data_IF_384727436492
#
_entry.id   IF_384727436492
#
_cell.length_a   1.000
_cell.length_b   1.000
_cell.length_c   1.000
_cell.angle_alpha   90.00
_cell.angle_beta   90.00
_cell.angle_gamma   90.00
#
_symmetry.space_group_name_H-M   'P 1'
#
loop_
_entity.id
_entity.type
_entity.pdbx_description
1 polymer ?
#
# COMPACT_ATOMS: atom_id res chain seq x y z
N UNK A 1 -1.56 14.26 44.41
CA UNK A 1 -0.40 13.40 43.26
C UNK A 1 -0.94 12.22 43.04
N UNK A 2 -2.36 11.83 42.57
CA UNK A 2 -3.14 10.72 42.61
C UNK A 2 -3.83 10.33 41.16
N UNK A 3 -3.96 11.79 39.83
CA UNK A 3 -5.18 11.46 39.15
C UNK A 3 -4.71 11.48 37.95
N UNK A 4 -3.13 11.30 37.76
CA UNK A 4 -2.52 12.07 36.10
C UNK A 4 -2.23 10.32 35.76
N UNK A 5 -2.55 8.80 36.05
CA UNK A 5 -1.85 8.02 35.92
C UNK A 5 -2.88 7.37 35.11
N UNK A 6 -4.74 7.38 35.36
CA UNK A 6 -5.60 7.16 34.53
C UNK A 6 -5.62 7.29 33.34
N UNK A 7 -5.57 8.48 33.16
CA UNK A 7 -5.29 9.16 31.44
C UNK A 7 -5.04 8.62 30.22
N UNK A 8 -3.56 7.91 31.02
CA UNK A 8 -2.70 7.53 29.77
C UNK A 8 -2.89 5.65 29.45
N UNK A 9 -3.76 4.98 30.39
CA UNK A 9 -3.84 3.53 30.73
C UNK A 9 -5.13 3.32 29.68
N UNK A 10 -5.97 3.90 29.72
CA UNK A 10 -7.34 4.34 28.38
C UNK A 10 -7.36 4.36 27.14
N UNK A 11 -5.97 5.11 27.21
CA UNK A 11 -5.86 4.92 25.26
C UNK A 11 -4.96 3.71 24.65
N UNK A 12 -4.79 3.00 25.73
CA UNK A 12 -3.79 1.43 24.76
C UNK A 12 -3.85 0.41 25.14
N UNK A 13 -5.71 0.79 24.93
CA UNK A 13 -6.26 -0.89 24.87
C UNK A 13 -6.56 -1.09 23.45
N UNK A 14 -6.40 -1.02 22.23
CA UNK A 14 -6.46 -1.11 21.08
C UNK A 14 -6.22 -2.45 20.75
N UNK A 15 -6.50 -3.44 21.24
CA UNK A 15 -5.41 -5.10 20.94
C UNK A 15 -5.10 -4.96 19.69
N UNK A 16 -3.78 -5.61 19.87
CA UNK A 16 -3.07 -6.24 18.34
C UNK A 16 -3.60 -6.69 17.19
N UNK A 17 -4.40 -7.65 17.67
CA UNK A 17 -6.04 -7.89 17.02
C UNK A 17 -6.72 -7.49 16.19
N UNK A 18 -7.48 -6.08 16.79
CA UNK A 18 -7.64 -4.93 16.14
C UNK A 18 -6.66 -4.67 14.81
N UNK A 19 -5.46 -4.24 15.59
CA UNK A 19 -4.48 -3.56 13.94
C UNK A 19 -4.06 -4.45 12.86
N UNK A 20 -4.28 -5.93 13.00
CA UNK A 20 -4.58 -7.18 11.84
C UNK A 20 -5.49 -6.82 11.17
N UNK A 21 -6.94 -6.22 11.75
CA UNK A 21 -7.89 -6.31 11.10
C UNK A 21 -8.03 -5.11 10.21
N UNK A 22 -7.32 -3.82 10.49
CA UNK A 22 -7.49 -2.71 9.89
C UNK A 22 -6.41 -3.14 8.76
N UNK A 23 -5.32 -3.90 8.82
CA UNK A 23 -4.12 -4.23 7.69
C UNK A 23 -5.07 -5.35 6.88
N UNK A 24 -5.93 -6.32 7.17
CA UNK A 24 -6.65 -6.73 6.23
C UNK A 24 -7.61 -6.15 5.71
N UNK A 25 -8.20 -5.07 5.98
CA UNK A 25 -9.07 -4.03 5.34
C UNK A 25 -8.44 -3.83 4.08
N UNK A 26 -7.22 -3.09 4.95
CA UNK A 26 -6.30 -2.12 3.73
C UNK A 26 -6.06 -3.49 2.58
N UNK A 27 -5.47 -4.80 2.48
CA UNK A 27 -5.14 -5.52 1.71
C UNK A 27 -6.20 -5.87 0.84
N UNK A 28 -7.21 -6.16 1.62
CA UNK A 28 -8.81 -6.24 1.04
C UNK A 28 -9.01 -4.80 -0.18
N UNK A 29 -9.18 -3.50 0.08
CA UNK A 29 -9.38 -2.20 -0.67
C UNK A 29 -8.31 -2.68 -1.96
N UNK A 30 -7.12 -2.61 -1.32
CA UNK A 30 -5.55 -2.54 -2.37
C UNK A 30 -5.78 -3.48 -3.60
N UNK A 31 -6.42 -4.78 -3.28
CA UNK A 31 -7.02 -5.79 -4.15
C UNK A 31 -7.82 -5.83 -5.19
N UNK A 32 -8.33 -4.86 -4.96
CA UNK A 32 -9.78 -4.06 -5.87
C UNK A 32 -9.06 -3.53 -7.22
N UNK A 33 -7.76 -3.01 -6.76
CA UNK A 33 -7.00 -1.83 -7.54
C UNK A 33 -7.28 -2.57 -8.91
N UNK A 34 -6.46 -3.13 -8.97
CA UNK A 34 -6.08 -4.48 -10.47
C UNK A 34 -7.54 -4.46 -11.18
N UNK A 35 -8.99 -4.74 -10.19
CA UNK A 35 -10.45 -5.11 -11.06
C UNK A 35 -10.87 -3.57 -11.02
N UNK A 36 -10.79 -2.35 -10.57
CA UNK A 36 -11.39 -1.26 -10.33
C UNK A 36 -10.49 -0.32 -12.25
N UNK A 37 -8.79 -0.26 -11.89
CA UNK A 37 -8.20 0.16 -12.59
C UNK A 37 -8.30 -0.86 -14.18
N UNK A 38 -8.97 -2.02 -14.28
CA UNK A 38 -9.01 -2.58 -15.93
C UNK A 38 -10.45 -2.15 -16.46
N UNK A 39 -11.29 -2.13 -15.77
CA UNK A 39 -12.65 -0.71 -16.32
C UNK A 39 -12.46 0.09 -16.64
N UNK A 40 -11.19 1.06 -16.13
CA UNK A 40 -11.16 2.06 -16.15
C UNK A 40 -10.47 2.47 -17.69
N UNK A 41 -9.48 1.72 -17.38
CA UNK A 41 -8.23 1.58 -18.82
C UNK A 41 -9.14 1.07 -19.82
N UNK A 42 -10.17 -0.08 -19.91
CA UNK A 42 -11.27 -0.67 -20.63
C UNK A 42 -11.88 0.39 -21.95
N UNK A 43 -12.07 1.60 -20.60
CA UNK A 43 -13.11 2.63 -21.25
C UNK A 43 -12.22 3.58 -21.49
N UNK A 44 -10.98 3.28 -22.10
CA UNK A 44 -10.39 4.83 -22.96
C UNK A 44 -9.25 5.03 -21.65
N UNK A 45 -9.47 5.42 -20.25
CA UNK A 45 -8.78 6.27 -19.21
C UNK A 45 -6.98 5.86 -19.53
N UNK A 46 -6.17 6.46 -19.40
CA UNK A 46 -4.61 6.25 -19.69
C UNK A 46 -4.07 5.81 -18.16
N UNK A 47 -3.47 4.97 -18.11
CA UNK A 47 -2.83 4.28 -17.02
C UNK A 47 -2.17 5.40 -15.48
N UNK A 48 -1.72 6.70 -16.16
CA UNK A 48 -0.80 7.58 -15.58
C UNK A 48 -2.34 7.99 -15.67
N UNK A 49 -3.26 9.31 -16.22
CA UNK A 49 -4.64 9.50 -15.85
C UNK A 49 -5.20 8.94 -14.67
N UNK A 50 -5.13 7.13 -14.71
CA UNK A 50 -6.29 6.36 -13.71
C UNK A 50 -5.35 6.54 -12.21
N UNK A 51 -4.27 6.52 -12.33
CA UNK A 51 -3.79 6.87 -11.03
C UNK A 51 -3.58 8.66 -10.57
N UNK A 52 -3.70 9.58 -11.61
CA UNK A 52 -4.19 10.78 -10.99
C UNK A 52 -5.30 10.77 -10.36
N UNK A 53 -6.53 9.69 -10.81
CA UNK A 53 -7.85 10.18 -10.73
C UNK A 53 -7.87 9.79 -9.08
N UNK A 54 -7.37 8.67 -9.12
CA UNK A 54 -7.44 7.54 -7.91
C UNK A 54 -6.66 8.46 -6.74
N UNK A 55 -5.39 9.13 -6.87
CA UNK A 55 -5.08 10.29 -6.24
C UNK A 55 -6.01 11.25 -5.72
N UNK A 56 -6.40 12.10 -6.65
CA UNK A 56 -6.94 12.86 -6.48
C UNK A 56 -8.51 12.90 -5.95
N UNK A 57 -9.36 11.73 -6.18
CA UNK A 57 -10.76 11.43 -4.74
C UNK A 57 -10.02 11.05 -3.90
N UNK A 58 -8.95 10.20 -3.56
CA UNK A 58 -8.64 9.90 -2.44
C UNK A 58 -8.48 11.18 -1.09
N UNK A 59 -7.65 12.47 -1.99
CA UNK A 59 -7.10 13.51 -1.70
C UNK A 59 -7.98 14.21 -1.08
N UNK A 60 -9.33 14.08 -1.88
CA UNK A 60 -10.48 15.16 -1.76
C UNK A 60 -11.38 14.36 -0.23
N UNK A 61 -11.16 12.82 -0.24
CA UNK A 61 -11.88 12.32 1.01
C UNK A 61 -11.32 12.40 1.64
N UNK A 62 -9.85 12.53 2.11
CA UNK A 62 -9.53 13.11 3.12
C UNK A 62 -8.96 14.12 3.38
N UNK A 63 -9.36 15.35 2.79
CA UNK A 63 -9.23 16.31 2.75
C UNK A 63 -10.43 16.90 4.11
N UNK A 64 -11.85 15.98 3.11
CA UNK A 64 -12.83 16.01 3.18
C UNK A 64 -12.87 15.91 4.89
N UNK A 65 -12.53 14.52 5.44
CA UNK A 65 -12.64 14.04 6.46
C UNK A 65 -11.41 14.99 7.35
N UNK A 66 -10.31 15.40 7.26
CA UNK A 66 -9.81 16.24 7.96
C UNK A 66 -10.67 17.74 8.45
N UNK A 67 -10.99 18.26 7.43
CA UNK A 67 -12.17 19.50 7.98
C UNK A 67 -12.93 19.24 8.40
N UNK A 68 -14.01 18.24 8.22
CA UNK A 68 -14.91 17.37 9.22
C UNK A 68 -14.03 16.84 10.72
N UNK A 69 -13.27 17.04 10.96
CA UNK A 69 -12.54 16.10 12.27
C UNK A 69 -11.75 17.01 12.91
N UNK A 70 -11.72 18.67 11.90
CA UNK A 70 -10.54 19.61 12.16
C UNK A 70 -9.19 19.46 12.56
N UNK A 71 -8.89 18.41 12.06
CA UNK A 71 -7.25 17.65 11.85
C UNK A 71 -6.55 18.64 10.78
N UNK A 72 -7.57 19.74 9.80
CA UNK A 72 -6.44 20.40 9.00
C UNK A 72 -5.66 21.13 9.15
N UNK A 73 -5.48 21.43 10.84
CA UNK A 73 -4.54 22.31 11.07
C UNK A 73 -2.86 21.91 11.12
N UNK A 74 -2.23 21.52 10.22
CA UNK A 74 -1.51 21.72 9.70
C UNK A 74 0.08 22.62 9.57
N UNK A 75 1.04 22.51 10.54
CA UNK A 75 1.98 22.81 10.36
C UNK A 75 2.83 23.45 8.50
N UNK A 76 2.47 24.65 8.37
CA UNK A 76 3.02 24.98 7.19
C UNK A 76 4.32 24.04 6.62
N UNK A 77 5.20 23.82 7.42
CA UNK A 77 6.65 23.39 6.79
C UNK A 77 5.97 21.52 7.29
N UNK A 78 5.57 20.94 7.90
CA UNK A 78 5.03 19.66 7.70
C UNK A 78 4.67 19.61 7.05
N UNK A 79 2.93 20.47 6.29
CA UNK A 79 2.76 19.65 5.44
C UNK A 79 3.18 20.19 3.85
N UNK A 80 4.30 20.84 3.84
CA UNK A 80 4.89 20.75 2.59
C UNK A 80 6.08 20.01 3.08
N UNK A 81 6.44 19.00 3.90
CA UNK A 81 6.76 17.89 3.60
C UNK A 81 6.56 16.62 3.59
N UNK A 82 5.13 16.93 3.88
CA UNK A 82 3.97 15.99 2.85
C UNK A 82 4.09 15.60 1.95
N UNK A 83 3.60 16.63 1.37
CA UNK A 83 3.21 17.09 0.03
C UNK A 83 5.08 16.62 -0.99
N UNK A 84 6.17 17.00 -0.28
CA UNK A 84 7.28 16.58 -1.01
C UNK A 84 7.35 14.62 -0.77
N UNK A 85 6.71 14.18 0.18
CA UNK A 85 6.87 12.71 0.28
C UNK A 85 6.20 12.12 -0.73
N UNK A 86 4.98 13.41 -0.69
CA UNK A 86 3.61 12.72 -1.87
C UNK A 86 4.55 12.33 -2.96
N UNK A 87 5.60 13.70 -3.72
CA UNK A 87 6.29 13.22 -4.99
C UNK A 87 7.33 11.94 -4.78
N UNK A 88 8.00 11.80 -3.70
CA UNK A 88 8.34 10.17 -3.78
C UNK A 88 7.87 9.32 -3.46
N UNK A 89 6.51 9.24 -2.42
CA UNK A 89 5.45 7.75 -2.25
C UNK A 89 4.81 7.37 -3.57
N UNK A 90 4.69 8.60 -4.84
CA UNK A 90 3.50 8.72 -5.72
C UNK A 90 4.36 8.65 -6.84
N UNK A 91 4.86 9.78 -7.16
CA UNK A 91 5.40 10.28 -8.34
C UNK A 91 6.50 9.24 -8.97
N UNK A 92 7.50 9.44 -7.92
CA UNK A 92 9.04 8.41 -8.31
C UNK A 92 8.30 6.48 -8.10
N UNK A 93 7.51 6.02 -7.22
CA UNK A 93 6.84 4.89 -7.30
C UNK A 93 6.01 4.38 -8.61
N UNK A 94 4.96 5.37 -9.13
CA UNK A 94 4.33 5.01 -10.36
C UNK A 94 5.70 4.94 -11.34
N UNK A 95 6.43 5.96 -11.55
CA UNK A 95 7.20 6.27 -12.88
C UNK A 95 8.40 4.58 -12.76
N UNK A 96 8.76 4.30 -11.68
CA UNK A 96 9.22 3.09 -11.27
C UNK A 96 8.49 1.92 -11.71
N UNK A 97 7.32 1.98 -11.00
CA UNK A 97 6.31 0.73 -11.27
C UNK A 97 6.46 0.58 -12.71
N UNK A 98 6.10 1.76 -13.28
CA UNK A 98 5.64 1.52 -14.88
C UNK A 98 6.81 0.97 -15.69
N UNK A 99 8.16 1.42 -15.72
CA UNK A 99 9.19 1.88 -16.33
C UNK A 99 9.38 -0.16 -15.85
N UNK A 100 9.43 -0.31 -14.98
CA UNK A 100 9.49 -1.96 -14.63
C UNK A 100 8.51 -2.93 -15.23
N UNK A 101 7.23 -2.44 -15.42
CA UNK A 101 6.73 -3.21 -16.14
C UNK A 101 6.70 -3.48 -17.55
N UNK A 102 7.40 -2.14 -17.99
CA UNK A 102 7.52 -2.16 -19.62
C UNK A 102 8.28 -2.55 -19.86
N UNK A 103 9.79 -2.69 -18.98
CA UNK A 103 11.16 -3.45 -19.49
C UNK A 103 11.31 -4.73 -18.71
N UNK A 104 10.57 -5.38 -17.94
CA UNK A 104 10.06 -6.17 -17.59
C UNK A 104 9.41 -7.41 -17.28
N UNK A 105 8.37 -6.77 -17.73
CA UNK A 105 6.79 -7.10 -17.38
C UNK A 105 5.83 -7.39 -15.83
N UNK A 106 4.38 -7.40 -15.89
CA UNK A 106 3.85 -7.34 -14.41
C UNK A 106 4.52 -7.99 -13.40
N UNK A 107 4.19 -9.12 -13.91
CA UNK A 107 4.68 -10.15 -12.50
C UNK A 107 5.77 -9.86 -11.76
N UNK A 108 6.88 -9.61 -12.84
CA UNK A 108 8.13 -9.00 -12.24
C UNK A 108 7.88 -8.10 -11.62
N UNK A 109 7.42 -7.46 -12.40
CA UNK A 109 7.67 -5.79 -11.44
C UNK A 109 6.76 -5.67 -10.02
N UNK A 110 5.27 -6.54 -10.18
CA UNK A 110 4.97 -6.73 -9.10
C UNK A 110 5.47 -7.82 -7.82
N UNK A 111 6.47 -8.25 -8.08
CA UNK A 111 7.33 -9.51 -7.20
C UNK A 111 8.13 -8.66 -6.64
N UNK A 112 8.96 -7.53 -7.16
CA UNK A 112 10.09 -6.53 -7.12
C UNK A 112 9.42 -5.36 -6.17
N UNK A 113 8.11 -5.09 -6.19
CA UNK A 113 7.37 -3.96 -4.99
C UNK A 113 7.44 -5.19 -3.60
N UNK A 114 6.76 -5.85 -3.82
CA UNK A 114 6.54 -7.07 -2.81
C UNK A 114 8.13 -7.59 -1.83
N UNK A 115 9.81 -6.85 -2.52
CA UNK A 115 10.39 -7.03 -1.48
C UNK A 115 10.06 -5.60 -0.76
N UNK A 116 9.13 -4.84 -0.35
CA UNK A 116 8.80 -4.21 0.66
C UNK A 116 8.91 -4.38 2.11
N UNK A 117 8.43 -5.20 2.54
CA UNK A 117 9.14 -5.96 3.96
C UNK A 117 10.29 -6.06 4.07
N UNK A 118 11.03 -6.47 3.33
CA UNK A 118 12.92 -6.10 3.88
C UNK A 118 13.23 -4.79 3.74
N UNK A 119 12.89 -3.87 2.95
CA UNK A 119 13.02 -2.48 3.16
C UNK A 119 12.71 -2.31 4.41
N UNK A 120 11.03 -2.28 5.40
CA UNK A 120 10.47 -2.02 6.38
C UNK A 120 11.30 -3.11 7.14
N UNK A 121 11.62 -4.29 7.17
CA UNK A 121 12.90 -4.30 8.48
C UNK A 121 13.89 -3.36 8.64
N UNK A 122 14.48 -3.49 7.30
CA UNK A 122 15.60 -2.86 7.73
C UNK A 122 15.35 -1.33 8.32
N UNK A 123 14.44 -0.36 7.84
CA UNK A 123 13.77 0.91 8.44
C UNK A 123 13.65 0.59 9.51
N UNK A 124 12.58 -0.40 10.14
CA UNK A 124 12.57 -0.43 11.41
C UNK A 124 13.58 -0.92 12.65
N UNK A 125 14.69 -1.89 12.15
CA UNK A 125 15.64 -2.16 12.72
C UNK A 125 16.84 -0.45 13.17
N UNK A 126 16.83 0.13 11.68
CA UNK A 126 17.57 1.16 12.32
C UNK A 126 17.25 2.21 12.69
N UNK A 127 16.07 2.59 12.07
CA UNK A 127 15.40 4.11 12.30
C UNK A 127 14.81 4.03 13.66
N UNK A 128 14.34 2.90 14.45
CA UNK A 128 13.33 2.71 15.42
C UNK A 128 14.06 1.53 16.50
N UNK A 129 15.16 1.08 16.28
CA UNK A 129 15.75 0.12 16.98
C UNK A 129 15.18 -1.09 17.03
N UNK A 130 13.88 -1.65 16.30
CA UNK A 130 13.22 -2.85 16.31
C UNK A 130 13.88 -3.94 16.38
N UNK A 131 13.76 -5.12 17.02
CA UNK A 131 14.45 -6.75 17.09
C UNK A 131 13.98 -7.06 16.01
N UNK A 132 14.26 -7.20 14.88
CA UNK A 132 14.23 -8.64 13.69
C UNK A 132 14.38 -9.73 14.31
N UNK A 133 13.21 -10.28 14.95
CA UNK A 133 13.69 -11.90 15.34
C UNK A 133 13.28 -12.47 14.40
N UNK A 134 13.90 -13.93 14.54
CA UNK A 134 14.22 -15.05 13.18
C UNK A 134 12.73 -15.18 12.98
N UNK A 135 11.47 -15.08 14.10
CA UNK A 135 10.03 -14.92 13.21
C UNK A 135 9.58 -13.85 12.68
N UNK A 136 9.88 -13.15 12.45
CA UNK A 136 9.92 -12.21 11.17
C UNK A 136 10.95 -12.24 9.94
N UNK A 137 11.97 -12.47 10.14
CA UNK A 137 12.75 -12.89 9.32
C UNK A 137 12.20 -14.32 8.80
N UNK A 138 11.72 -14.99 9.03
CA UNK A 138 11.44 -16.35 8.60
C UNK A 138 9.99 -15.84 7.53
N UNK A 139 8.96 -15.16 8.21
CA UNK A 139 7.63 -14.65 7.77
C UNK A 139 7.54 -14.06 6.31
N UNK A 140 8.54 -12.70 6.42
CA UNK A 140 9.19 -12.08 5.32
C UNK A 140 9.62 -13.40 4.04
N UNK A 141 10.60 -14.18 4.31
CA UNK A 141 10.98 -15.00 3.30
C UNK A 141 9.61 -15.72 2.79
N UNK A 142 8.98 -16.39 3.64
CA UNK A 142 7.80 -17.00 3.32
C UNK A 142 6.74 -16.11 2.70
N UNK A 143 6.74 -15.01 3.09
CA UNK A 143 5.57 -14.50 2.25
C UNK A 143 6.02 -13.52 0.56
N UNK A 144 7.37 -13.42 0.64
CA UNK A 144 8.11 -13.27 -0.40
C UNK A 144 8.02 -14.07 -1.36
N UNK A 145 8.64 -15.51 -1.18
CA UNK A 145 8.43 -17.00 -2.04
C UNK A 145 7.11 -16.93 -2.48
N UNK A 146 5.93 -17.05 -1.56
CA UNK A 146 4.65 -17.19 -1.53
C UNK A 146 3.97 -16.18 -2.58
N UNK A 147 4.28 -14.77 -2.43
CA UNK A 147 4.06 -13.65 -3.67
C UNK A 147 5.20 -14.00 -5.29
N UNK A 148 6.39 -15.04 -4.95
CA UNK A 148 6.38 -15.05 -6.64
C UNK A 148 5.89 -15.84 -7.05
N UNK A 149 5.52 -16.96 -5.95
CA UNK A 149 4.40 -18.20 -6.83
C UNK A 149 3.61 -17.78 -7.60
N UNK A 150 2.69 -16.63 -6.91
CA UNK A 150 1.35 -16.17 -7.27
C UNK A 150 1.68 -15.39 -8.86
N UNK A 151 2.68 -14.79 -8.20
CA UNK A 151 2.42 -13.43 -9.53
C UNK A 151 3.10 -14.58 -10.97
N UNK A 152 3.90 -15.14 -10.50
CA UNK A 152 4.72 -15.96 -11.52
C UNK A 152 3.92 -17.06 -12.64
N UNK A 153 3.00 -17.41 -12.03
CA UNK A 153 1.74 -18.44 -12.20
C UNK A 153 0.63 -17.82 -13.04
N UNK A 154 0.32 -16.46 -12.81
CA UNK A 154 -0.89 -15.89 -13.35
C UNK A 154 -1.14 -15.09 -14.44
N UNK A 155 -0.43 -15.92 -15.75
CA UNK A 155 -0.91 -15.61 -17.25
C UNK A 155 0.21 -14.28 -17.99
N UNK A 156 1.05 -13.92 -16.81
CA UNK A 156 1.88 -12.98 -17.18
C UNK A 156 3.13 -13.60 -18.17
N UNK A 157 2.83 -12.82 -18.95
CA UNK A 157 4.00 -13.65 -19.96
C UNK A 157 5.13 -13.18 -19.59
N UNK A 158 6.38 -13.69 -19.46
CA UNK A 158 7.71 -13.12 -18.70
C UNK A 158 7.66 -12.48 -20.30
N UNK A 159 8.13 -11.10 -19.63
CA UNK A 159 8.61 -10.59 -20.83
C UNK A 159 10.37 -10.40 -20.01
N UNK A 160 11.45 -10.66 -21.41
CA UNK A 160 12.94 -10.31 -21.27
C UNK A 160 13.23 -9.29 -20.13
N UNK A 161 13.57 -10.63 -19.09
CA UNK A 161 14.20 -9.27 -17.73
C UNK A 161 15.38 -8.51 -18.07
N UNK A 162 14.89 -7.21 -17.93
CA UNK A 162 15.68 -5.96 -18.30
C UNK A 162 16.43 -5.76 -16.92
N UNK A 163 17.68 -5.58 -16.49
CA UNK A 163 18.41 -5.35 -15.12
C UNK A 163 17.94 -3.79 -14.68
N UNK A 164 17.72 -2.77 -15.93
CA UNK A 164 17.13 -1.49 -15.51
C UNK A 164 15.80 -1.68 -15.33
N UNK A 165 14.65 -2.75 -15.37
CA UNK A 165 13.46 -2.98 -15.17
C UNK A 165 13.29 -3.64 -13.72
N UNK A 166 14.82 -4.42 -13.63
CA UNK A 166 14.78 -5.00 -12.02
C UNK A 166 15.08 -3.89 -11.34
N UNK A 167 15.73 -3.05 -11.39
CA UNK A 167 16.50 -1.51 -10.79
C UNK A 167 15.08 -1.17 -10.55
N UNK A 168 14.60 -0.68 -11.20
CA UNK A 168 13.04 0.32 -11.00
C UNK A 168 12.24 -0.62 -10.35
N UNK A 169 11.56 -1.69 -10.62
CA UNK A 169 10.81 -2.48 -9.44
C UNK A 169 11.49 -2.55 -8.36
N UNK A 170 12.48 -2.65 -8.00
CA UNK A 170 13.59 -2.60 -6.44
C UNK A 170 13.11 -1.36 -5.91
N UNK A 171 13.19 -0.01 -6.73
CA UNK A 171 12.77 1.05 -6.07
C UNK A 171 11.62 1.53 -5.96
N UNK A 172 10.62 0.87 -6.84
CA UNK A 172 9.10 1.25 -6.16
C UNK A 172 9.29 0.16 -5.15
N UNK A 173 9.27 -0.81 -4.39
CA UNK A 173 9.42 -1.26 -3.18
C UNK A 173 10.25 -0.77 -2.15
N UNK A 174 11.03 0.08 -2.83
CA UNK A 174 12.02 1.07 -1.81
C UNK A 174 11.09 2.21 -1.42
N UNK A 175 10.53 2.85 -2.59
CA UNK A 175 9.98 4.12 -2.21
C UNK A 175 8.74 4.10 -1.78
N UNK A 176 7.91 2.45 -2.13
CA UNK A 176 6.44 1.71 -0.99
C UNK A 176 6.67 1.80 0.14
N UNK A 177 8.21 1.11 0.28
CA UNK A 177 8.56 0.81 2.08
C UNK A 177 8.78 1.88 2.91
N UNK A 178 8.93 3.24 2.21
CA UNK A 178 9.56 4.28 2.77
C UNK A 178 8.28 5.13 3.30
N UNK A 179 7.15 4.81 3.10
CA UNK A 179 5.71 4.85 3.93
C UNK A 179 5.74 4.89 5.36
N UNK A 180 6.45 3.29 5.63
CA UNK A 180 5.94 2.86 6.90
C UNK A 180 6.62 4.01 7.56
N UNK A 181 8.17 4.12 7.78
CA UNK A 181 8.85 5.15 8.60
C UNK A 181 8.22 6.25 9.20
N UNK A 182 8.13 6.74 7.38
CA UNK A 182 7.14 8.48 7.28
C UNK A 182 6.24 8.88 8.27
N UNK A 183 5.01 7.44 8.35
CA UNK A 183 3.95 7.52 8.85
C UNK A 183 3.86 7.97 10.55
N UNK A 184 4.92 6.40 10.75
CA UNK A 184 5.35 6.61 12.18
C UNK A 184 5.87 7.49 12.50
N UNK A 185 6.56 8.32 11.84
CA UNK A 185 7.02 9.60 12.65
C UNK A 185 5.99 10.56 12.60
N UNK A 186 5.06 10.51 12.10
CA UNK A 186 4.32 12.27 12.32
C UNK A 186 2.89 12.01 12.67
N UNK A 187 2.66 10.02 13.00
CA UNK A 187 0.97 9.63 13.23
C UNK A 187 0.92 10.16 14.48
N UNK A 188 1.65 10.24 15.48
CA UNK A 188 1.49 10.84 16.80
C UNK A 188 1.10 12.30 16.66
N UNK A 189 1.73 12.78 15.67
CA UNK A 189 1.31 14.33 15.95
C UNK A 189 -0.29 15.02 15.05
N UNK A 190 -0.23 14.08 14.21
CA UNK A 190 -1.25 14.22 12.84
C UNK A 190 -2.02 13.57 13.29
N UNK A 191 -3.30 13.65 12.50
CA UNK A 191 -4.52 12.62 12.14
C UNK A 191 -3.82 11.99 11.07
N UNK A 192 -4.47 10.28 10.14
CA UNK A 192 -4.69 9.55 9.40
C UNK A 192 -4.79 10.54 8.26
N UNK A 193 -5.75 11.24 8.39
CA UNK A 193 -6.45 12.17 7.39
C UNK A 193 -5.62 13.17 6.78
N UNK A 194 -5.05 14.31 7.86
CA UNK A 194 -4.14 15.28 7.68
C UNK A 194 -3.00 14.93 6.74
N UNK A 195 -1.97 13.59 7.31
CA UNK A 195 -1.16 13.25 6.76
C UNK A 195 -1.15 12.62 5.25
N UNK A 196 -1.83 12.03 4.77
CA UNK A 196 -2.60 11.26 3.67
C UNK A 196 -3.20 12.36 2.99
N UNK A 197 -3.80 13.20 3.16
CA UNK A 197 -4.34 14.32 2.32
C UNK A 197 -3.40 15.13 1.90
N UNK A 198 -1.94 15.64 2.62
CA UNK A 198 -1.62 16.74 2.24
C UNK A 198 -0.54 15.99 1.26
N UNK A 199 0.17 14.67 1.96
CA UNK A 199 0.92 13.30 0.81
C UNK A 199 -0.07 13.56 -0.58
N UNK A 200 -1.01 13.12 -0.50
CA UNK A 200 -1.55 13.11 -1.81
C UNK A 200 -2.22 14.39 -2.73
N UNK A 201 -2.01 15.28 -2.19
CA UNK A 201 -1.72 16.83 -2.83
C UNK A 201 -0.34 16.90 -3.80
N UNK A 202 0.85 16.48 -3.14
CA UNK A 202 2.17 16.02 -3.77
C UNK A 202 1.97 14.58 -4.93
N UNK A 203 1.29 14.06 -4.47
CA UNK A 203 1.21 13.07 -5.65
C UNK A 203 0.40 13.67 -6.75
N UNK A 204 -0.76 14.11 -6.73
CA UNK A 204 -1.21 14.64 -7.63
C UNK A 204 -0.71 16.02 -8.58
N UNK A 205 0.25 16.95 -7.99
CA UNK A 205 1.21 17.40 -8.53
C UNK A 205 2.33 16.37 -9.88
N UNK A 206 3.02 16.05 -8.54
CA UNK A 206 3.66 14.89 -9.31
C UNK A 206 3.60 13.95 -10.83
N UNK A 207 1.74 13.58 -11.00
CA UNK A 207 0.97 12.71 -11.56
C UNK A 207 0.56 14.01 -13.21
N UNK A 208 0.04 14.82 -12.54
CA UNK A 208 -0.38 15.71 -13.66
C UNK A 208 0.63 16.81 -14.06
N UNK A 209 1.94 16.53 -14.07
CA UNK A 209 2.73 16.99 -14.68
C UNK A 209 3.08 15.94 -15.75
N UNK A 210 2.49 14.75 -16.30
CA UNK A 210 3.10 13.99 -17.07
C UNK A 210 1.73 13.15 -18.11
N UNK A 211 0.72 13.50 -17.80
CA UNK A 211 -0.26 12.95 -18.50
C UNK A 211 -1.52 14.21 -18.41
N UNK A 212 -1.94 14.23 -19.88
CA UNK A 212 -3.23 15.10 -20.16
C UNK A 212 -3.88 14.62 -19.10
N UNK A 213 -5.05 15.36 -18.25
CA UNK A 213 -6.06 15.03 -17.36
C UNK A 213 -7.75 15.60 -18.35
N UNK A 214 -8.18 14.58 -18.75
CA UNK A 214 -9.81 14.50 -19.38
C UNK A 214 -11.11 14.55 -17.73
N UNK A 215 -11.88 15.78 -18.37
CA UNK A 215 -13.22 15.46 -17.91
C UNK A 215 -14.14 14.69 -18.34
N UNK A 216 -14.37 14.83 -19.57
CA UNK A 216 -15.47 14.05 -20.60
C UNK A 216 -15.31 12.67 -20.19
N UNK A 217 -15.22 12.07 -18.92
CA UNK A 217 -15.54 10.21 -19.13
C UNK A 217 -17.07 10.07 -18.69
N UNK A 218 -17.18 9.51 -19.04
CA UNK A 218 -18.97 8.65 -19.27
C UNK A 218 -18.99 8.59 -17.70
N UNK A 219 -20.52 8.51 -17.33
CA UNK A 219 -20.61 8.34 -15.93
C UNK A 219 -20.54 7.13 -15.23
N UNK A 220 -20.43 6.18 -15.88
CA UNK A 220 -19.70 5.19 -15.94
C UNK A 220 -18.23 4.57 -15.31
N UNK A 221 -17.71 5.59 -16.50
CA UNK A 221 -16.20 5.56 -15.93
C UNK A 221 -15.77 6.17 -14.61
N UNK A 222 -16.45 7.43 -14.75
CA UNK A 222 -16.62 7.95 -13.29
C UNK A 222 -16.87 7.28 -12.31
N UNK A 223 -18.02 6.40 -11.82
CA UNK A 223 -18.20 5.25 -10.97
C UNK A 223 -17.04 4.64 -10.50
N UNK A 224 -15.99 3.91 -11.68
CA UNK A 224 -15.16 2.83 -11.78
C UNK A 224 -14.45 4.09 -11.07
N UNK A 225 -13.71 5.46 -11.49
CA UNK A 225 -12.38 6.26 -11.00
C UNK A 225 -13.10 6.64 -9.44
N UNK A 226 -14.24 6.63 -9.01
CA UNK A 226 -14.76 7.10 -7.61
C UNK A 226 -14.52 5.45 -6.80
N UNK A 227 -14.86 4.40 -7.55
CA UNK A 227 -14.83 3.17 -6.73
C UNK A 227 -13.53 3.24 -6.56
N UNK A 228 -11.97 3.26 -7.29
CA UNK A 228 -10.55 3.32 -7.26
C UNK A 228 -10.29 4.65 -6.16
N UNK A 229 -10.57 5.66 -6.83
CA UNK A 229 -10.49 6.52 -5.71
C UNK A 229 -10.69 6.30 -4.44
N UNK A 230 -11.89 6.10 -3.47
CA UNK A 230 -12.32 5.87 -2.42
C UNK A 230 -12.07 4.61 -1.80
N UNK A 231 -12.08 3.66 -2.45
CA UNK A 231 -12.13 2.36 -1.78
C UNK A 231 -10.38 2.00 -1.64
N UNK A 232 -9.48 2.41 -3.03
CA UNK A 232 -8.10 1.78 -2.85
C UNK A 232 -7.38 2.96 -2.19
N UNK A 233 -7.60 3.88 -2.54
CA UNK A 233 -6.87 5.37 -1.80
C UNK A 233 -7.38 5.19 -0.48
N UNK A 234 -8.79 6.35 -0.65
CA UNK A 234 -9.15 6.29 0.35
C UNK A 234 -9.11 5.62 2.28
N UNK A 235 -10.11 4.69 2.05
CA UNK A 235 -10.39 3.34 2.80
C UNK A 235 -9.19 2.48 3.01
N UNK A 236 -8.68 2.29 1.89
CA UNK A 236 -7.37 1.26 2.16
C UNK A 236 -5.91 2.24 3.16
N UNK A 237 -5.58 3.62 2.35
CA UNK A 237 -5.06 3.93 3.62
C UNK A 237 -5.52 4.34 4.94
N UNK A 238 -6.53 4.42 5.17
CA UNK A 238 -7.29 4.94 6.10
C UNK A 238 -6.82 3.46 7.31
N UNK A 239 -7.11 2.93 6.88
CA UNK A 239 -7.75 1.31 7.43
C UNK A 239 -6.01 0.99 7.77
N UNK A 240 -5.00 1.18 6.43
CA UNK A 240 -3.70 0.86 6.62
C UNK A 240 -2.90 1.53 7.50
N UNK A 241 -3.35 3.42 7.82
CA UNK A 241 -2.94 3.79 8.97
C UNK A 241 -3.40 3.89 10.38
N UNK A 242 -4.32 3.27 10.43
CA UNK A 242 -5.02 2.83 12.00
C UNK A 242 -4.57 0.99 12.38
N UNK A 243 -4.07 0.64 11.36
CA UNK A 243 -3.49 -0.96 11.49
C UNK A 243 -2.22 -0.13 12.28
N UNK A 244 -0.98 0.64 11.31
CA UNK A 244 0.46 1.10 11.85
C UNK A 244 -0.27 1.78 12.79
N UNK A 245 -0.88 2.39 13.74
CA UNK A 245 -0.78 3.23 14.59
C UNK A 245 -1.04 1.28 15.92
N UNK A 246 -0.89 0.54 15.53
CA UNK A 246 -1.53 -0.80 16.64
C UNK A 246 -0.53 -1.92 16.67
N UNK A 247 0.15 -2.16 15.33
CA UNK A 247 1.49 -3.03 15.28
C UNK A 247 2.25 -2.53 14.59
N UNK A 248 3.88 -3.26 15.04
CA UNK A 248 5.11 -3.25 13.96
C UNK A 248 4.95 -2.83 12.88
N UNK A 249 5.69 -2.02 12.08
CA UNK A 249 5.89 -1.93 11.00
C UNK A 249 5.77 -3.30 10.35
N UNK A 250 7.25 -4.02 10.48
CA UNK A 250 6.92 -5.23 9.60
C UNK A 250 6.28 -6.28 9.69
N UNK A 251 4.93 -6.16 10.53
CA UNK A 251 3.77 -6.90 10.63
C UNK A 251 2.59 -6.53 9.58
N UNK A 252 2.62 -5.25 10.11
CA UNK A 252 2.29 -4.06 8.57
C UNK A 252 2.11 -5.13 7.30
N UNK A 253 3.33 -4.93 6.71
CA UNK A 253 4.00 -4.97 5.66
C UNK A 253 3.71 -6.20 5.60
N UNK A 254 4.04 -7.04 6.03
CA UNK A 254 3.99 -8.83 5.70
C UNK A 254 2.52 -8.86 5.53
N UNK A 255 1.88 -8.66 6.11
CA UNK A 255 0.18 -8.57 6.66
C UNK A 255 -0.36 -7.76 5.04
N UNK A 256 0.17 -7.41 4.22
CA UNK A 256 0.19 -6.45 3.01
C UNK A 256 0.17 -7.79 1.86
N UNK A 257 0.92 -8.45 1.98
CA UNK A 257 0.92 -9.16 0.76
C UNK A 257 -0.21 -9.77 0.53
N UNK A 258 -1.01 -10.38 1.17
CA UNK A 258 -2.31 -10.91 1.50
C UNK A 258 -3.31 -10.27 0.03
N UNK A 259 -2.77 -8.61 -0.31
CA UNK A 259 -3.40 -8.27 -1.21
C UNK A 259 -2.84 -8.85 -2.58
N UNK A 260 -1.87 -9.46 -3.39
CA UNK A 260 -1.61 -10.49 -4.58
C UNK A 260 -2.61 -11.81 -4.80
N UNK A 261 -2.57 -12.34 -3.32
CA UNK A 261 -3.63 -13.47 -3.19
C UNK A 261 -5.02 -12.98 -3.49
N UNK A 262 -5.54 -11.74 -2.83
CA UNK A 262 -6.50 -11.84 -3.10
C UNK A 262 -6.80 -11.13 -4.49
N UNK A 263 -5.49 -10.36 -4.98
CA UNK A 263 -5.91 -10.23 -6.58
C UNK A 263 -6.36 -11.09 -7.36
N UNK A 264 -5.40 -12.42 -7.13
CA UNK A 264 -5.45 -13.78 -7.80
C UNK A 264 -7.04 -14.40 -8.28
N UNK A 265 -7.32 -13.87 -6.37
CA UNK A 265 -8.97 -14.84 -6.58
C UNK A 265 -10.25 -13.82 -7.66
N UNK A 266 -9.72 -12.43 -7.22
CA UNK A 266 -10.87 -11.75 -7.91
C UNK A 266 -10.57 -11.91 -9.22
N UNK A 267 -9.42 -12.16 -9.96
CA UNK A 267 -9.00 -12.37 -11.31
C UNK A 267 -9.82 -13.64 -11.63
N UNK A 268 -9.47 -14.81 -11.14
CA UNK A 268 -10.26 -16.25 -10.83
C UNK A 268 -11.67 -16.07 -11.01
N UNK A 269 -12.25 -15.56 -9.93
CA UNK A 269 -13.55 -15.19 -10.00
C UNK A 269 -14.14 -14.59 -10.95
N UNK A 270 -13.63 -13.25 -11.41
CA UNK A 270 -14.54 -12.40 -12.24
C UNK A 270 -14.34 -12.27 -13.29
N UNK A 271 -13.10 -13.20 -14.24
CA UNK A 271 -12.66 -13.41 -15.62
C UNK A 271 -12.00 -15.15 -15.64
N UNK A 272 -12.51 -15.53 -14.88
CA UNK A 272 -12.43 -16.85 -15.15
C UNK A 272 -10.98 -17.41 -15.29
N UNK A 273 -9.82 -16.92 -15.04
CA UNK A 273 -8.04 -16.73 -15.56
C UNK A 273 -7.92 -18.28 -14.30
N UNK A 274 -7.64 -18.90 -14.56
CA UNK A 274 -6.76 -20.20 -13.98
C UNK A 274 -5.23 -20.22 -13.35
N UNK A 275 -5.31 -20.33 -11.93
CA UNK A 275 -4.02 -20.66 -11.32
C UNK A 275 -3.43 -22.15 -11.18
N UNK A 276 -2.38 -22.04 -11.58
CA UNK A 276 -1.69 -23.31 -11.76
C UNK A 276 -1.72 -23.75 -10.03
N UNK A 277 -1.41 -25.02 -9.38
CA UNK A 277 -1.04 -25.22 -7.95
C UNK A 277 -0.14 -24.73 -7.66
N UNK A 278 0.64 -24.31 -7.91
CA UNK A 278 2.02 -23.46 -7.74
C UNK A 278 1.57 -21.74 -7.24
N UNK A 279 0.75 -21.35 -8.08
CA UNK A 279 -0.18 -20.34 -7.82
C UNK A 279 -0.87 -20.22 -6.39
N UNK A 280 -2.27 -21.38 -6.30
CA UNK A 280 -2.35 -21.56 -4.51
C UNK A 280 -1.81 -22.10 -3.77
N UNK A 281 -0.70 -22.80 -3.96
CA UNK A 281 0.11 -22.61 -2.84
C UNK A 281 1.18 -21.37 -2.59
N UNK A 282 1.29 -20.71 -3.31
CA UNK A 282 1.98 -19.64 -3.21
C UNK A 282 1.23 -18.38 -2.19
N UNK A 283 -0.29 -18.54 -2.86
CA UNK A 283 -1.47 -18.16 -1.95
C UNK A 283 -1.16 -18.40 -0.41
N UNK A 284 -1.61 -20.16 -0.06
CA UNK A 284 -1.28 -20.59 0.97
C UNK A 284 -0.10 -20.27 2.19
N UNK A 285 0.96 -19.72 0.87
CA UNK A 285 2.52 -19.60 1.74
C UNK A 285 2.67 -18.42 3.14
N UNK A 286 1.49 -16.88 1.63
CA UNK A 286 1.47 -15.97 2.00
C UNK A 286 0.54 -16.11 3.38
N UNK A 287 -0.61 -16.86 3.61
CA UNK A 287 -1.60 -17.02 4.67
C UNK A 287 -0.73 -17.30 5.62
N UNK A 288 0.04 -18.66 5.57
CA UNK A 288 0.91 -19.32 6.30
C UNK A 288 1.97 -18.00 6.89
N UNK A 289 2.78 -16.85 6.15
CA UNK A 289 3.70 -15.71 7.15
C UNK A 289 2.37 -15.14 7.83
N UNK A 290 1.37 -14.68 7.37
CA UNK A 290 0.85 -13.87 8.01
C UNK A 290 0.10 -14.34 9.16
N UNK A 291 -0.56 -15.65 9.31
CA UNK A 291 -0.29 -16.69 10.52
C UNK A 291 0.57 -16.30 11.59
N UNK A 292 1.78 -16.81 11.13
CA UNK A 292 2.88 -17.08 11.60
C UNK A 292 3.35 -15.50 12.52
N UNK A 293 2.97 -14.50 11.79
CA UNK A 293 3.35 -13.07 12.65
C UNK A 293 2.14 -13.07 13.64
N UNK A 294 0.60 -12.86 13.46
CA UNK A 294 -0.45 -12.95 14.36
C UNK A 294 -0.38 -13.71 15.69
N UNK A 295 0.24 -14.77 15.73
CA UNK A 295 0.80 -15.58 17.04
C UNK A 295 2.32 -15.19 17.43
N UNK A 296 2.63 -14.27 16.81
CA UNK A 296 4.12 -13.97 17.19
C UNK A 296 3.90 -13.47 18.48
N UNK A 297 4.40 -13.45 19.59
CA UNK A 297 3.98 -12.85 21.39
C UNK A 297 5.33 -12.37 21.51
N UNK A 298 6.50 -12.30 20.73
CA UNK A 298 7.52 -11.38 21.12
C UNK A 298 7.19 -9.81 21.09
N UNK A 299 7.58 -9.62 22.49
CA UNK A 299 7.86 -8.16 23.05
C UNK A 299 8.59 -7.32 21.75
N UNK A 300 7.97 -6.43 21.65
CA UNK A 300 8.53 -5.36 20.30
C UNK A 300 9.65 -4.45 20.46
#
# INVERSE_FOLDING_TARGET
MKEGSKGSLLLQSSSTSSGYMWILFAAFFWSLLGVSSKYCIAGGVQPLETAFWRAAIGCICFLIHATLTRSLRVNIRDALIFMLFGLWGTGVFFAAMQMSIKLSGGATAVVLLYTAPVWVAFFSRLLFGEHITRRKALAIGIALCGTALVCFTGGSIPGETSVLGIACGLLAGFSYATHYPFYRWWQARYSTAAIYGYMLIGGIVSLGLFEPIHLDHSPQIWGWLFILGFLTCYLAYFCYGMGLKRISLVRAAVTCHLEPVLGTLWVWLFWDENFTPLGWLGGALVLGAVLLLTTDKSKE
#
